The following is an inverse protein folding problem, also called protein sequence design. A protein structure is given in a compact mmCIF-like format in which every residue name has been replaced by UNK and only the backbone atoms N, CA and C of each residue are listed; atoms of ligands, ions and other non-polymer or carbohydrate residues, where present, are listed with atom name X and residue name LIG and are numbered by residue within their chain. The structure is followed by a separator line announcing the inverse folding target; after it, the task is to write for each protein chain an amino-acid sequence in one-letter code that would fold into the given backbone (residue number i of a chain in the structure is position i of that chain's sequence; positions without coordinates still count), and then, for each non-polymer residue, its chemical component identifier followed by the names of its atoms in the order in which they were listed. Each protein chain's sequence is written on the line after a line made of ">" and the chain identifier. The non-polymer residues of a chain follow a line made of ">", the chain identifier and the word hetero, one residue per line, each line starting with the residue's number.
data_IF_934369319976
#
_entry.id   IF_934369319976
#
_cell.length_a   1.000
_cell.length_b   1.000
_cell.length_c   1.000
_cell.angle_alpha   90.00
_cell.angle_beta   90.00
_cell.angle_gamma   90.00
#
_symmetry.space_group_name_H-M   'P 1'
#
loop_
_entity.id
_entity.type
_entity.pdbx_description
1 polymer ?
#
# COMPACT_ATOMS: atom_id res chain seq x y z
N UNK A 1 -2.94 -2.75 32.43
CA UNK A 1 -4.10 -2.65 31.51
C UNK A 1 -4.61 -1.67 30.78
N UNK A 2 -4.91 -0.06 31.67
CA UNK A 2 -5.60 0.99 31.16
C UNK A 2 -4.39 1.41 29.93
N UNK A 3 -3.18 1.25 30.06
CA UNK A 3 -1.48 1.71 29.04
C UNK A 3 -2.22 1.16 27.77
N UNK A 4 -2.61 -0.19 27.77
CA UNK A 4 -2.17 -1.05 26.63
C UNK A 4 -3.32 -0.71 25.58
N UNK A 5 -4.63 -0.27 26.40
CA UNK A 5 -5.90 -0.03 25.95
C UNK A 5 -5.67 1.41 25.24
N UNK A 6 -5.23 1.87 25.61
CA UNK A 6 -5.20 3.45 24.91
C UNK A 6 -4.10 3.53 23.73
N UNK A 7 -3.39 2.35 23.73
CA UNK A 7 -2.30 2.61 22.58
C UNK A 7 -2.71 1.68 21.42
N UNK A 8 -3.77 0.85 22.15
CA UNK A 8 -4.47 0.07 20.95
C UNK A 8 -5.57 0.66 20.43
N UNK A 9 -6.05 1.55 21.09
CA UNK A 9 -7.43 3.17 20.77
C UNK A 9 -6.51 3.63 19.32
N UNK A 10 -5.42 3.96 19.98
CA UNK A 10 -4.71 5.28 18.86
C UNK A 10 -4.13 3.88 17.71
N UNK A 11 -3.74 3.52 17.78
CA UNK A 11 -3.24 2.31 16.36
C UNK A 11 -4.70 1.96 15.47
N UNK A 12 -5.43 1.55 16.06
CA UNK A 12 -7.28 1.21 15.51
C UNK A 12 -7.48 2.65 15.05
N UNK A 13 -7.34 4.17 15.40
CA UNK A 13 -7.86 5.73 14.88
C UNK A 13 -6.95 5.51 13.72
N UNK A 14 -5.72 5.60 13.96
CA UNK A 14 -4.60 6.07 12.84
C UNK A 14 -4.89 4.78 11.98
N UNK A 15 -5.29 3.70 11.86
CA UNK A 15 -5.16 2.95 10.35
C UNK A 15 -6.67 2.64 9.80
N UNK A 16 -7.87 3.00 10.92
CA UNK A 16 -8.74 3.66 10.22
C UNK A 16 -9.04 4.82 9.25
N UNK A 17 -7.83 6.30 10.25
CA UNK A 17 -7.74 7.45 9.35
C UNK A 17 -7.42 7.21 7.98
N UNK A 18 -6.04 6.24 7.91
CA UNK A 18 -5.74 6.45 6.79
C UNK A 18 -6.57 5.47 5.55
N UNK A 19 -6.91 4.39 6.33
CA UNK A 19 -7.90 3.81 5.17
C UNK A 19 -9.08 4.87 4.45
N UNK A 20 -9.40 5.49 5.20
CA UNK A 20 -10.95 6.68 4.66
C UNK A 20 -10.14 7.25 3.68
N UNK A 21 -8.90 7.77 3.99
CA UNK A 21 -8.18 8.88 3.26
C UNK A 21 -7.77 8.47 1.82
N UNK A 22 -6.54 7.37 1.67
CA UNK A 22 -6.61 6.74 0.61
C UNK A 22 -7.73 5.73 -0.07
N UNK A 23 -8.80 5.79 0.95
CA UNK A 23 -10.03 4.35 0.15
C UNK A 23 -10.55 6.24 -0.69
N UNK A 24 -11.02 7.03 -0.41
CA UNK A 24 -11.76 8.32 -0.57
C UNK A 24 -10.68 9.06 -1.71
N UNK A 25 -9.39 9.18 -1.64
CA UNK A 25 -8.88 9.53 -2.71
C UNK A 25 -8.70 8.52 -3.85
N UNK A 26 -8.70 7.39 -3.77
CA UNK A 26 -8.55 6.35 -4.59
C UNK A 26 -10.23 6.41 -5.69
N UNK A 27 -10.95 6.75 -4.88
CA UNK A 27 -12.71 6.76 -6.02
C UNK A 27 -12.57 8.18 -6.31
N UNK A 28 -11.99 9.15 -5.56
CA UNK A 28 -11.80 10.40 -6.38
C UNK A 28 -11.10 10.26 -7.64
N UNK A 29 -9.29 10.20 -7.65
CA UNK A 29 -8.90 10.23 -8.62
C UNK A 29 -9.39 8.73 -9.91
N UNK A 30 -10.12 8.00 -9.36
CA UNK A 30 -10.12 6.66 -9.74
C UNK A 30 -11.51 7.04 -10.80
N UNK A 31 -12.13 8.01 -10.45
CA UNK A 31 -13.92 8.17 -10.49
C UNK A 31 -13.45 9.19 -11.87
N UNK A 32 -12.90 10.04 -11.43
CA UNK A 32 -12.57 11.52 -12.40
C UNK A 32 -11.75 11.31 -13.76
N UNK A 33 -10.74 10.84 -13.47
CA UNK A 33 -9.85 9.82 -14.72
C UNK A 33 -11.03 9.09 -15.56
N UNK A 34 -11.31 7.99 -14.64
CA UNK A 34 -12.57 7.04 -15.55
C UNK A 34 -13.46 8.17 -16.70
N UNK A 35 -13.81 8.92 -15.84
CA UNK A 35 -15.02 10.33 -16.49
C UNK A 35 -14.58 11.35 -17.64
N UNK A 36 -13.15 11.71 -17.02
CA UNK A 36 -12.26 12.16 -18.40
C UNK A 36 -11.79 11.40 -19.64
N UNK A 37 -11.65 10.15 -19.82
CA UNK A 37 -11.54 9.49 -20.21
C UNK A 37 -12.66 8.95 -21.33
N UNK A 38 -13.88 8.97 -20.67
CA UNK A 38 -15.22 8.48 -20.98
C UNK A 38 -15.67 9.68 -21.92
N UNK A 39 -15.39 10.85 -21.46
CA UNK A 39 -15.92 12.46 -22.20
C UNK A 39 -14.75 12.37 -23.50
N UNK A 40 -13.60 12.04 -23.21
CA UNK A 40 -12.59 12.64 -24.49
C UNK A 40 -13.40 11.27 -25.29
N UNK A 41 -13.77 9.79 -25.02
CA UNK A 41 -13.95 8.98 -26.58
C UNK A 41 -15.15 9.30 -26.67
N UNK A 42 -15.98 10.23 -25.87
CA UNK A 42 -17.43 10.35 -26.77
C UNK A 42 -17.88 11.37 -27.53
N UNK A 43 -16.55 12.17 -27.14
CA UNK A 43 -16.53 12.86 -28.67
C UNK A 43 -15.62 12.87 -29.57
N UNK A 44 -14.85 11.65 -29.54
CA UNK A 44 -14.15 10.84 -30.95
C UNK A 44 -13.18 11.54 -30.74
N UNK A 45 -12.44 11.93 -30.08
CA UNK A 45 -11.01 13.14 -29.87
C UNK A 45 -9.73 11.73 -29.84
N UNK A 46 -10.59 10.72 -29.18
CA UNK A 46 -9.14 9.66 -28.86
C UNK A 46 -9.23 9.33 -30.44
N UNK A 47 -9.81 9.12 -31.19
CA UNK A 47 -9.83 8.02 -32.72
C UNK A 47 -10.67 6.80 -32.40
N UNK A 48 -11.39 5.98 -33.31
CA UNK A 48 -11.78 4.89 -33.92
C UNK A 48 -11.77 3.84 -33.12
N UNK A 49 -10.14 3.27 -33.31
CA UNK A 49 -9.33 2.77 -32.01
C UNK A 49 -10.20 2.61 -30.69
N UNK A 50 -10.21 3.47 -30.27
CA UNK A 50 -10.33 4.12 -28.64
C UNK A 50 -11.54 4.46 -28.16
N UNK A 51 -12.74 4.35 -29.35
CA UNK A 51 -14.33 5.00 -28.90
C UNK A 51 -14.94 3.66 -28.33
N UNK A 52 -14.24 2.48 -27.84
CA UNK A 52 -14.96 1.33 -27.02
C UNK A 52 -15.21 1.68 -25.56
N UNK A 53 -16.30 0.95 -25.22
CA UNK A 53 -16.49 1.23 -24.23
C UNK A 53 -16.06 0.60 -22.72
N UNK A 54 -14.67 0.02 -23.48
CA UNK A 54 -14.29 -0.79 -22.75
C UNK A 54 -12.60 0.43 -22.04
N UNK A 55 -12.46 1.22 -22.81
CA UNK A 55 -10.97 2.11 -22.73
C UNK A 55 -11.18 2.96 -21.59
N UNK A 56 -12.28 3.71 -21.22
CA UNK A 56 -11.67 4.79 -19.94
C UNK A 56 -11.81 3.46 -18.54
N UNK A 57 -12.23 2.17 -18.41
CA UNK A 57 -11.82 0.92 -17.81
C UNK A 57 -10.62 0.78 -17.48
N UNK A 58 -9.97 0.65 -19.12
CA UNK A 58 -8.47 0.19 -19.12
C UNK A 58 -7.58 1.09 -18.50
N UNK A 59 -7.43 2.24 -18.86
CA UNK A 59 -6.78 3.32 -18.37
C UNK A 59 -6.65 3.33 -17.34
N UNK A 60 -7.83 3.54 -16.51
CA UNK A 60 -7.90 3.00 -14.92
C UNK A 60 -7.48 2.05 -13.88
N UNK A 61 -7.14 0.43 -14.78
CA UNK A 61 -6.67 -0.45 -14.46
C UNK A 61 -5.49 -0.14 -14.74
N UNK A 62 -4.87 0.42 -15.76
CA UNK A 62 -3.06 0.38 -15.75
C UNK A 62 -2.66 1.37 -14.50
N UNK A 63 -3.31 2.26 -14.26
CA UNK A 63 -2.67 3.16 -13.25
C UNK A 63 -2.90 2.46 -11.76
N UNK A 64 -3.84 1.81 -11.66
CA UNK A 64 -4.48 0.99 -10.16
C UNK A 64 -2.86 0.10 -10.54
N UNK A 65 -2.26 -0.68 -11.57
CA UNK A 65 -1.23 -1.54 -11.74
C UNK A 65 0.42 -0.93 -11.30
N UNK A 66 0.25 0.21 -11.97
CA UNK A 66 1.00 1.13 -11.68
C UNK A 66 1.41 1.59 -10.03
N UNK A 67 0.08 1.86 -9.93
CA UNK A 67 0.06 2.28 -7.89
C UNK A 67 0.46 1.03 -7.39
N UNK A 68 -0.28 -0.44 -7.81
CA UNK A 68 0.34 -1.50 -6.81
C UNK A 68 2.06 -1.46 -7.27
N UNK A 69 2.19 -1.75 -8.08
CA UNK A 69 3.91 -1.57 -8.13
C UNK A 69 4.39 -0.49 -7.48
N UNK A 70 3.89 0.53 -7.56
CA UNK A 70 4.54 1.43 -6.53
C UNK A 70 4.20 1.27 -4.78
N UNK A 71 3.41 0.44 -4.57
CA UNK A 71 3.69 0.08 -2.98
C UNK A 71 4.36 -0.72 -2.47
N UNK A 72 4.76 -1.42 -3.82
CA UNK A 72 5.55 -2.74 -3.85
C UNK A 72 6.82 -2.02 -3.36
N UNK A 73 7.35 -1.24 -4.28
CA UNK A 73 8.58 -0.28 -4.10
C UNK A 73 8.98 0.18 -2.76
N UNK A 74 7.90 1.40 -2.33
CA UNK A 74 7.69 2.26 -1.06
C UNK A 74 7.96 0.85 -0.04
N UNK A 75 7.39 -0.58 -0.25
CA UNK A 75 7.38 -1.74 0.99
C UNK A 75 8.69 -2.28 1.48
N UNK A 76 9.51 -2.25 0.44
CA UNK A 76 10.54 -3.05 0.33
C UNK A 76 11.40 -2.32 1.22
N UNK A 77 12.17 -0.86 1.45
CA UNK A 77 12.52 -0.47 2.40
C UNK A 77 11.69 -0.52 3.57
N UNK A 78 10.57 -0.49 4.00
CA UNK A 78 10.16 -0.37 5.36
C UNK A 78 9.72 -1.56 6.06
N UNK A 79 9.79 -2.71 5.25
CA UNK A 79 10.18 -4.17 5.83
C UNK A 79 11.63 -4.37 5.88
N UNK A 80 12.16 -4.21 5.48
CA UNK A 80 13.74 -4.31 5.94
C UNK A 80 14.42 -4.24 6.96
N UNK A 81 14.51 -5.45 7.65
CA UNK A 81 14.95 -5.48 8.97
C UNK A 81 16.42 -5.17 8.94
N UNK A 82 16.17 -3.94 10.16
CA UNK A 82 17.39 -3.17 10.42
C UNK A 82 18.08 -4.57 11.77
N UNK A 83 19.41 -4.31 11.34
CA UNK A 83 20.02 -5.57 12.16
C UNK A 83 19.86 -5.89 13.01
N UNK A 84 18.91 -7.15 13.54
CA UNK A 84 19.02 -7.93 14.81
C UNK A 84 20.07 -7.60 15.49
N UNK A 85 19.91 -6.92 16.86
CA UNK A 85 21.05 -7.11 17.81
C UNK A 85 21.33 -8.43 17.79
N UNK A 86 23.06 -8.79 17.50
CA UNK A 86 23.82 -10.41 17.51
C UNK A 86 23.11 -10.48 19.14
N UNK A 87 22.63 -11.14 19.45
CA UNK A 87 22.44 -11.58 21.05
C UNK A 87 24.06 -12.76 20.92
N UNK A 88 24.81 -11.84 22.03
CA UNK A 88 25.85 -12.74 22.02
C UNK A 88 25.74 -14.02 22.31
N UNK A 89 25.81 -14.89 21.66
CA UNK A 89 25.43 -16.42 22.12
C UNK A 89 26.29 -16.62 23.32
N UNK A 90 25.85 -16.69 24.63
CA UNK A 90 26.35 -17.13 25.71
C UNK A 90 27.23 -18.51 24.96
N UNK A 91 28.76 -18.88 25.35
CA UNK A 91 29.07 -19.95 25.63
C UNK A 91 28.08 -20.65 26.47
N UNK A 92 27.89 -21.68 25.94
CA UNK A 92 27.06 -23.25 26.82
C UNK A 92 28.36 -23.38 27.47
N UNK A 93 28.08 -22.89 28.75
CA UNK A 93 29.07 -23.16 30.42
C UNK A 93 29.42 -24.59 30.82
N UNK A 94 30.07 -25.63 29.71
CA UNK A 94 30.65 -26.35 29.62
C UNK A 94 31.61 -26.96 30.44
N UNK A 95 32.21 -25.38 31.55
CA UNK A 95 33.27 -25.16 32.04
C UNK A 95 32.63 -25.65 33.50
N UNK A 96 31.98 -25.72 33.96
CA UNK A 96 31.17 -25.86 35.67
C UNK A 96 31.00 -27.56 35.82
N UNK A 97 31.86 -28.49 35.28
CA UNK A 97 31.68 -29.79 35.55
C UNK A 97 33.80 -29.97 36.90
N UNK A 98 33.22 -29.78 38.37
CA UNK A 98 34.22 -30.48 38.68
C UNK A 98 34.24 -32.18 38.65
N UNK A 99 35.71 -32.45 38.48
CA UNK A 99 36.14 -33.78 38.56
C UNK A 99 36.18 -34.28 39.54
#
# INVERSE_FOLDING_TARGET
>A
GLEHAGRAGLALGAWGAVQAGCGGLAVALGGSLRDAMTWLASQGLLGPAMSQASVPYSVVYHLEIALLFGTLIALGPLVRPHGAPRTPRSEFGLAEFPG
#
